data_IF_894607016058
#
_entry.id   IF_894607016058
#
_cell.length_a   1.000
_cell.length_b   1.000
_cell.length_c   1.000
_cell.angle_alpha   90.00
_cell.angle_beta   90.00
_cell.angle_gamma   90.00
#
_symmetry.space_group_name_H-M   'P 1'
#
loop_
_entity.id
_entity.type
_entity.pdbx_description
1 polymer ?
#
# COMPACT_ATOMS: atom_id res chain seq x y z
N UNK A 1 2.37 -2.75 14.77
CA UNK A 1 2.57 -3.71 13.85
C UNK A 1 3.33 -3.32 12.98
N UNK A 2 3.75 -5.01 12.26
CA UNK A 2 4.63 -4.78 11.18
C UNK A 2 3.59 -4.55 9.81
N UNK A 3 4.39 -3.41 8.88
CA UNK A 3 3.32 -2.90 7.79
C UNK A 3 4.51 -2.91 6.31
N UNK A 4 3.86 -3.47 5.32
CA UNK A 4 5.22 -3.31 4.06
C UNK A 4 4.07 -2.01 3.66
N UNK A 5 5.66 -1.09 2.99
CA UNK A 5 4.39 0.20 2.56
C UNK A 5 5.16 0.05 1.19
N UNK A 6 4.17 -0.02 0.52
CA UNK A 6 4.37 -0.24 -1.42
C UNK A 6 3.64 1.29 -1.53
N UNK A 7 4.25 1.72 -3.15
CA UNK A 7 4.14 2.55 -4.05
C UNK A 7 5.29 3.06 -5.17
N UNK A 8 4.98 3.48 -6.18
CA UNK A 8 5.85 3.54 -7.01
C UNK A 8 7.54 4.20 -6.74
N UNK A 9 8.03 3.98 -6.88
CA UNK A 9 9.76 4.15 -6.41
C UNK A 9 10.64 4.38 -7.46
N UNK A 10 10.28 4.79 -8.48
CA UNK A 10 11.16 4.83 -10.33
C UNK A 10 11.90 6.34 -10.15
N UNK A 11 11.30 7.50 -9.64
CA UNK A 11 11.58 8.71 -9.56
C UNK A 11 12.29 9.13 -8.17
N UNK A 12 12.96 10.61 -8.51
CA UNK A 12 13.46 10.64 -7.21
C UNK A 12 11.84 11.39 -5.83
N UNK A 13 10.98 12.22 -6.40
CA UNK A 13 9.80 12.36 -5.64
C UNK A 13 9.28 11.14 -4.91
N UNK A 14 9.13 9.94 -5.86
CA UNK A 14 8.74 8.89 -5.44
C UNK A 14 9.58 8.19 -4.14
N UNK A 15 10.87 8.12 -4.35
CA UNK A 15 11.72 7.17 -3.59
C UNK A 15 11.34 8.24 -2.00
N UNK A 16 11.80 10.06 -2.61
CA UNK A 16 11.97 10.71 -1.20
C UNK A 16 10.46 10.37 -0.31
N UNK A 17 9.24 10.07 -0.99
CA UNK A 17 8.17 10.43 -0.41
C UNK A 17 7.55 8.87 0.46
N UNK A 18 8.50 7.79 -0.39
CA UNK A 18 8.19 6.56 0.62
C UNK A 18 9.31 6.49 1.84
N UNK A 19 10.22 7.24 1.62
CA UNK A 19 11.21 7.36 2.73
C UNK A 19 10.66 8.01 4.05
N UNK A 20 10.27 9.04 3.61
CA UNK A 20 9.42 10.20 4.36
C UNK A 20 8.23 9.09 4.86
N UNK A 21 7.26 8.33 4.46
CA UNK A 21 6.18 7.91 5.05
C UNK A 21 6.64 6.29 5.88
N UNK A 22 7.86 6.03 5.48
CA UNK A 22 8.02 5.05 6.70
C UNK A 22 9.01 5.94 7.76
N UNK A 23 9.68 6.61 7.38
CA UNK A 23 9.96 7.00 8.52
C UNK A 23 9.08 7.21 9.69
N UNK A 24 8.30 8.23 8.97
CA UNK A 24 6.67 8.60 9.86
C UNK A 24 5.89 7.66 10.45
N UNK A 25 6.11 6.05 10.34
CA UNK A 25 5.27 5.10 10.42
C UNK A 25 6.05 4.82 11.78
N UNK A 26 7.40 4.32 11.09
CA UNK A 26 8.28 3.79 12.51
C UNK A 26 8.19 4.52 13.50
N UNK A 27 8.31 6.39 13.83
CA UNK A 27 8.24 6.99 14.57
C UNK A 27 6.93 6.87 15.40
N UNK A 28 5.76 5.85 14.86
CA UNK A 28 4.54 5.71 15.21
C UNK A 28 4.70 4.21 16.06
N UNK A 29 6.02 3.66 16.42
CA UNK A 29 6.04 2.17 16.80
C UNK A 29 5.51 1.06 16.23
N UNK A 30 5.76 1.50 14.64
CA UNK A 30 5.46 0.22 13.34
C UNK A 30 6.62 -0.43 13.28
N UNK A 31 6.87 -1.90 13.22
CA UNK A 31 8.07 -2.02 12.29
C UNK A 31 7.35 -2.08 10.64
N UNK A 32 8.30 -0.66 9.63
CA UNK A 32 8.00 -0.66 8.37
C UNK A 32 9.49 -1.62 7.50
N UNK A 33 8.52 -1.95 6.53
CA UNK A 33 9.18 -2.70 5.57
C UNK A 33 9.27 -1.61 4.36
N UNK A 34 10.27 -1.45 3.72
CA UNK A 34 10.23 -0.05 2.30
C UNK A 34 11.11 -0.74 1.22
N UNK A 35 10.28 -0.91 -0.32
CA UNK A 35 11.67 -1.39 -0.83
C UNK A 35 12.64 -0.84 -1.01
N UNK A 36 12.26 0.85 -1.07
CA UNK A 36 13.25 1.71 -1.34
C UNK A 36 14.52 1.55 -0.67
N UNK A 37 15.10 0.70 0.71
CA UNK A 37 15.99 0.79 1.48
C UNK A 37 16.37 -1.49 1.85
N UNK A 38 15.71 -1.41 0.13
CA UNK A 38 16.19 -3.09 0.09
C UNK A 38 17.55 -3.14 -0.80
N UNK A 39 18.48 -2.17 -0.41
CA UNK A 39 20.01 -2.45 -0.55
C UNK A 39 20.63 -3.64 -1.59
N UNK A 40 20.28 -5.27 -1.25
CA UNK A 40 20.85 -5.95 -2.34
C UNK A 40 20.36 -6.71 -3.40
N UNK A 41 19.21 -5.89 -3.57
CA UNK A 41 17.84 -6.82 -4.62
C UNK A 41 17.80 -5.07 -5.24
N UNK A 42 17.77 -3.68 -4.96
CA UNK A 42 17.87 -2.82 -5.81
C UNK A 42 18.30 -2.10 -6.04
N UNK A 43 20.20 -2.65 -5.76
CA UNK A 43 21.19 -2.48 -6.07
C UNK A 43 21.72 -2.80 -8.17
N UNK A 44 21.52 -1.10 -8.54
CA UNK A 44 21.19 -1.58 -10.21
C UNK A 44 22.85 -1.51 -10.93
N UNK A 45 23.68 -1.49 -10.07
CA UNK A 45 24.94 -2.32 -10.15
C UNK A 45 25.25 -3.55 -10.53
N UNK A 46 24.35 -4.42 -9.77
CA UNK A 46 24.46 -5.92 -9.80
C UNK A 46 24.11 -6.38 -11.09
N UNK A 47 24.83 -7.55 -11.59
CA UNK A 47 24.29 -8.12 -12.46
C UNK A 47 23.58 -9.30 -13.16
N UNK A 48 23.56 -10.06 -11.24
CA UNK A 48 23.31 -10.90 -11.00
C UNK A 48 21.71 -11.18 -10.32
N UNK A 49 21.09 -9.64 -10.09
CA UNK A 49 19.72 -9.64 -9.91
C UNK A 49 18.88 -10.23 -11.01
N UNK A 50 17.77 -11.00 -11.24
CA UNK A 50 17.05 -11.46 -11.75
C UNK A 50 15.70 -10.84 -11.17
N UNK A 51 14.46 -10.93 -12.44
CA UNK A 51 12.68 -10.87 -12.06
C UNK A 51 12.48 -11.54 -11.16
N UNK A 52 13.12 -12.88 -11.16
CA UNK A 52 12.67 -13.67 -10.32
C UNK A 52 13.25 -13.98 -8.33
N UNK A 53 14.13 -13.01 -8.53
CA UNK A 53 15.43 -12.87 -6.76
C UNK A 53 14.05 -11.30 -6.89
N UNK A 54 13.82 -10.44 -7.39
CA UNK A 54 12.82 -9.45 -6.86
C UNK A 54 11.35 -10.06 -6.25
N UNK A 55 10.70 -10.77 -7.54
CA UNK A 55 9.59 -11.30 -6.35
C UNK A 55 9.82 -12.55 -5.78
N UNK A 56 10.98 -13.13 -5.23
CA UNK A 56 10.71 -13.74 -4.13
C UNK A 56 11.09 -12.60 -3.17
N UNK A 57 11.92 -11.54 -3.18
CA UNK A 57 11.77 -10.89 -1.89
C UNK A 57 10.74 -10.12 -1.32
N UNK A 58 10.19 -9.80 -2.85
CA UNK A 58 8.96 -8.54 -2.23
C UNK A 58 7.75 -9.52 -1.50
N UNK A 59 7.71 -10.84 -2.24
CA UNK A 59 7.03 -12.21 -1.32
C UNK A 59 7.25 -12.70 -0.40
N UNK A 60 8.17 -12.57 0.29
CA UNK A 60 9.04 -12.60 1.35
C UNK A 60 8.55 -11.70 2.68
N UNK A 61 8.77 -10.77 2.00
CA UNK A 61 8.41 -9.26 2.46
C UNK A 61 6.94 -8.96 2.88
N UNK A 62 6.07 -8.91 1.79
CA UNK A 62 4.99 -9.33 2.13
C UNK A 62 4.14 -10.23 3.37
N UNK A 63 4.58 -11.51 3.05
CA UNK A 63 4.23 -12.86 3.90
C UNK A 63 4.39 -12.48 5.45
N UNK A 64 5.84 -11.73 5.65
CA UNK A 64 6.08 -11.26 6.78
C UNK A 64 5.38 -9.73 7.64
N UNK A 65 4.55 -9.06 6.71
CA UNK A 65 3.56 -8.18 7.02
C UNK A 65 2.36 -8.10 8.01
N UNK A 66 1.98 -7.53 8.53
CA UNK A 66 0.25 -7.70 8.94
C UNK A 66 -0.51 -7.01 7.80
N UNK A 67 0.12 -5.93 7.40
CA UNK A 67 -0.61 -4.90 6.72
C UNK A 67 -0.10 -4.24 5.60
N UNK A 68 -0.53 -4.36 4.75
CA UNK A 68 -0.03 -3.97 3.59
C UNK A 68 -0.96 -2.60 3.10
N UNK A 69 0.06 -1.12 3.08
CA UNK A 69 -0.24 0.35 2.86
C UNK A 69 0.36 0.44 1.70
N UNK A 70 -0.66 1.12 0.63
CA UNK A 70 0.17 1.22 -0.94
C UNK A 70 -0.82 2.62 -0.99
N UNK A 71 0.40 3.09 -1.88
CA UNK A 71 -0.26 4.19 -2.74
C UNK A 71 -0.85 4.11 -3.76
N UNK A 72 -2.25 4.15 -3.74
CA UNK A 72 -3.10 4.35 -5.27
C UNK A 72 -2.76 4.68 -6.13
N UNK A 73 -2.15 4.36 -7.07
CA UNK A 73 -1.38 4.14 -7.95
C UNK A 73 -1.67 3.34 -9.26
N UNK A 74 -1.13 4.12 -10.75
CA UNK A 74 -1.11 2.56 -12.07
C UNK A 74 -0.06 2.30 -11.52
N UNK A 75 1.22 2.20 -10.73
CA UNK A 75 1.96 0.97 -10.74
C UNK A 75 1.21 -0.31 -11.01
N UNK A 76 2.15 -1.00 -11.18
CA UNK A 76 1.85 -2.32 -12.18
C UNK A 76 2.34 -3.52 -10.98
N UNK A 77 3.12 -3.24 -10.09
CA UNK A 77 4.00 -3.51 -9.00
C UNK A 77 3.53 -3.73 -8.10
N UNK A 78 3.19 -2.61 -7.15
CA UNK A 78 2.27 -1.84 -6.35
C UNK A 78 0.85 -2.67 -6.36
N UNK A 79 -0.37 -2.76 -7.66
CA UNK A 79 -1.50 -3.67 -7.85
C UNK A 79 -1.39 -5.19 -7.49
N UNK A 80 0.09 -5.54 -8.16
CA UNK A 80 0.19 -6.75 -8.36
C UNK A 80 0.25 -7.39 -6.59
N UNK A 81 0.70 -7.05 -5.71
CA UNK A 81 1.04 -6.40 -4.56
C UNK A 81 -0.11 -6.55 -3.76
N UNK A 82 -0.72 -5.87 -4.01
CA UNK A 82 -2.50 -5.74 -3.53
C UNK A 82 -3.00 -6.82 -3.89
N UNK A 83 -3.21 -7.60 -4.69
CA UNK A 83 -4.38 -8.28 -5.28
C UNK A 83 -3.45 -9.80 -4.15
N UNK A 84 -2.42 -9.80 -4.50
CA UNK A 84 -1.84 -10.95 -3.26
C UNK A 84 -1.71 -10.92 -2.33
N UNK A 85 -2.00 -9.75 -1.63
CA UNK A 85 -2.27 -9.89 0.03
C UNK A 85 -3.36 -9.31 0.18
N UNK A 86 -4.51 -9.17 -0.86
CA UNK A 86 -5.91 -9.17 -0.41
C UNK A 86 -6.05 -10.38 -0.42
N UNK A 87 -5.63 -11.71 -1.19
CA UNK A 87 -5.52 -13.06 -1.22
C UNK A 87 -5.01 -13.78 0.34
N UNK A 88 -4.16 -13.17 0.28
CA UNK A 88 -3.11 -13.93 2.30
C UNK A 88 -4.31 -13.43 3.14
N UNK A 89 -4.95 -12.19 2.91
CA UNK A 89 -6.06 -11.91 4.13
C UNK A 89 -7.35 -12.25 4.40
N UNK A 90 -7.20 -12.53 2.53
CA UNK A 90 -9.59 -13.38 2.78
C UNK A 90 -9.30 -15.16 2.63
N UNK A 91 -8.24 -15.52 2.02
CA UNK A 91 -8.41 -16.89 1.50
C UNK A 91 -6.97 -17.58 2.25
N UNK A 92 -5.80 -17.10 2.48
CA UNK A 92 -5.19 -18.11 3.63
C UNK A 92 -5.36 -17.76 5.27
N UNK A 93 -4.63 -16.69 5.59
CA UNK A 93 -5.27 -16.63 7.09
C UNK A 93 -5.27 -15.15 8.08
N UNK A 94 -6.55 -14.66 7.69
CA UNK A 94 -7.34 -13.34 8.35
C UNK A 94 -6.62 -12.78 9.39
N UNK A 95 -5.65 -13.76 10.43
CA UNK A 95 -5.90 -13.37 12.01
C UNK A 95 -4.00 -12.99 12.02
N UNK A 96 -3.13 -13.74 10.63
CA UNK A 96 -2.02 -13.26 10.40
C UNK A 96 -2.32 -11.82 9.63
N UNK A 97 -2.76 -11.95 8.39
CA UNK A 97 -2.45 -10.93 7.62
C UNK A 97 -4.17 -10.24 7.27
N UNK A 98 -4.25 -9.20 8.03
CA UNK A 98 -5.15 -8.13 8.19
C UNK A 98 -5.85 -7.56 6.78
N UNK A 99 -5.16 -7.00 6.11
CA UNK A 99 -5.93 -6.48 5.26
C UNK A 99 -4.96 -5.25 4.24
N UNK A 100 -5.27 -4.75 3.35
CA UNK A 100 -4.62 -3.75 2.27
C UNK A 100 -5.40 -2.79 2.65
N UNK A 101 -4.16 -1.54 2.57
CA UNK A 101 -4.85 0.20 2.74
C UNK A 101 -4.56 0.41 2.29
N UNK A 102 -5.15 1.37 1.19
CA UNK A 102 -4.42 2.30 0.08
C UNK A 102 -4.86 3.80 0.38
N UNK A 103 -3.73 4.34 0.38
CA UNK A 103 -3.57 5.91 0.29
C UNK A 103 -3.77 6.76 -1.36
N UNK A 104 -4.66 7.66 -0.95
CA UNK A 104 -4.63 8.23 -2.37
C UNK A 104 -4.70 9.17 -2.48
N UNK A 105 -3.65 10.52 -2.58
CA UNK A 105 -3.67 11.63 -2.23
C UNK A 105 -3.89 12.19 -3.54
N UNK A 106 -4.28 11.99 -4.71
CA UNK A 106 -4.93 12.52 -5.83
C UNK A 106 -6.55 13.64 -5.30
N UNK A 107 -5.46 14.52 -5.44
CA UNK A 107 -6.71 16.01 -5.15
C UNK A 107 -7.98 15.67 -5.87
N UNK A 108 -7.69 15.47 -7.44
CA UNK A 108 -8.92 15.42 -8.19
C UNK A 108 -10.17 14.21 -7.96
N UNK A 109 -10.00 13.05 -7.07
CA UNK A 109 -10.78 11.99 -6.45
C UNK A 109 -11.70 12.59 -5.47
N UNK A 110 -11.21 14.29 -5.14
CA UNK A 110 -12.42 15.03 -4.48
C UNK A 110 -12.85 15.64 -5.11
N UNK A 111 -13.03 15.69 -6.33
CA UNK A 111 -13.51 16.33 -7.26
C UNK A 111 -15.45 15.29 -7.81
N UNK A 112 -16.27 16.03 -6.98
CA UNK A 112 -17.83 15.76 -7.26
C UNK A 112 -17.96 15.32 -8.91
N UNK A 113 -18.04 13.96 -9.30
CA UNK A 113 -18.47 13.58 -10.68
C UNK A 113 -19.11 14.70 -11.46
N UNK A 114 -19.90 15.48 -12.69
CA UNK A 114 -20.25 16.03 -13.32
C UNK A 114 -20.93 14.91 -14.35
N UNK A 115 -22.38 14.61 -14.05
CA UNK A 115 -23.24 14.07 -15.34
C UNK A 115 -23.04 14.32 -16.59
N UNK A 116 -23.63 15.81 -16.57
CA UNK A 116 -23.45 17.02 -17.71
C UNK A 116 -21.70 16.49 -18.38
N UNK A 117 -20.73 16.55 -17.39
CA UNK A 117 -20.01 16.47 -18.14
C UNK A 117 -19.29 15.08 -18.74
N UNK A 118 -17.86 15.12 -19.72
CA UNK A 118 -17.43 13.88 -20.16
C UNK A 118 -16.03 13.64 -20.70
N UNK A 119 -15.51 12.67 -20.44
CA UNK A 119 -13.93 12.17 -20.81
C UNK A 119 -13.29 13.48 -19.84
N UNK A 120 -12.33 13.99 -21.01
CA UNK A 120 -11.44 14.94 -20.49
C UNK A 120 -12.21 16.07 -19.84
N UNK A 121 -12.95 16.89 -20.40
CA UNK A 121 -13.78 17.66 -18.95
C UNK A 121 -14.79 17.31 -17.55
N UNK A 122 -14.73 15.85 -17.64
CA UNK A 122 -15.40 15.36 -16.20
C UNK A 122 -13.77 15.64 -15.42
N UNK A 123 -13.84 16.07 -14.65
CA UNK A 123 -12.09 16.32 -13.90
C UNK A 123 -12.19 15.52 -12.77
N UNK A 124 -13.23 14.87 -12.33
CA UNK A 124 -13.50 13.42 -11.79
C UNK A 124 -12.08 12.73 -11.77
N UNK A 125 -11.14 12.34 -11.02
CA UNK A 125 -10.27 11.29 -10.61
C UNK A 125 -10.65 9.71 -10.71
N UNK A 126 -9.83 8.78 -11.91
CA UNK A 126 -10.47 7.66 -11.86
C UNK A 126 -9.42 7.01 -11.42
N UNK A 127 -9.73 5.81 -10.69
CA UNK A 127 -9.03 4.78 -10.29
C UNK A 127 -9.66 3.53 -10.46
N UNK A 128 -8.94 2.41 -11.40
CA UNK A 128 -9.14 1.47 -12.07
C UNK A 128 -10.70 0.88 -10.79
N UNK A 129 -11.15 0.61 -11.21
CA UNK A 129 -12.95 -0.34 -9.97
C UNK A 129 -12.40 -1.34 -9.47
N UNK A 130 -11.40 -2.50 -10.38
CA UNK A 130 -11.32 -3.48 -9.82
C UNK A 130 -10.14 -3.25 -8.53
N UNK A 131 -9.35 -2.56 -9.12
CA UNK A 131 -8.13 -1.94 -7.81
C UNK A 131 -8.95 -1.39 -6.31
N UNK A 132 -9.73 -0.27 -7.21
CA UNK A 132 -10.62 0.47 -5.56
C UNK A 132 -11.26 -1.00 -5.07
N UNK A 133 -12.33 -1.26 -5.88
CA UNK A 133 -13.24 -2.32 -5.40
C UNK A 133 -12.50 -3.27 -4.28
N UNK A 134 -11.30 -4.03 -4.56
CA UNK A 134 -10.62 -4.96 -3.99
C UNK A 134 -10.19 -3.92 -2.59
N UNK A 135 -9.76 -2.65 -2.68
CA UNK A 135 -9.00 -1.81 -1.73
C UNK A 135 -10.37 -1.48 -0.44
N UNK A 136 -11.57 -1.13 -1.02
CA UNK A 136 -12.83 -0.93 0.17
C UNK A 136 -13.16 -2.45 0.21
N UNK A 137 -12.99 -3.40 0.12
CA UNK A 137 -13.47 -4.28 0.63
C UNK A 137 -12.31 -5.24 1.73
N UNK A 138 -11.33 -4.26 1.93
CA UNK A 138 -10.28 -4.61 2.74
C UNK A 138 -10.28 -3.93 3.34
N UNK A 139 -8.96 -3.14 4.09
CA UNK A 139 -8.92 -2.02 4.96
C UNK A 139 -9.59 -0.69 4.83
N UNK A 140 -10.05 -0.44 3.30
CA UNK A 140 -10.43 0.89 2.89
C UNK A 140 -9.70 1.77 2.32
N UNK A 141 -9.54 3.24 1.62
CA UNK A 141 -9.12 4.05 0.97
C UNK A 141 -8.89 4.96 1.48
N UNK A 142 -7.64 5.75 2.62
CA UNK A 142 -7.58 7.15 2.81
C UNK A 142 -7.49 8.16 2.05
N UNK A 143 -7.32 8.95 1.84
CA UNK A 143 -7.18 10.36 1.09
C UNK A 143 -5.82 11.37 1.84
N UNK A 144 -5.69 10.90 2.75
CA UNK A 144 -4.12 12.00 3.71
C UNK A 144 -3.52 10.91 4.48
N UNK A 145 -2.61 11.56 4.83
CA UNK A 145 -1.77 11.05 5.70
C UNK A 145 -1.93 11.08 7.15
N UNK A 146 -2.93 12.11 7.79
CA UNK A 146 -3.46 11.89 8.79
C UNK A 146 -4.70 10.95 9.35
N UNK A 147 -5.52 11.08 8.23
CA UNK A 147 -6.75 9.44 8.13
C UNK A 147 -5.61 8.10 7.66
N UNK A 148 -4.31 8.55 7.19
CA UNK A 148 -4.18 7.04 7.03
C UNK A 148 -3.27 6.76 8.49
N UNK A 149 -2.93 7.43 9.15
CA UNK A 149 -2.25 7.02 10.85
C UNK A 149 -3.37 6.73 11.66
N UNK A 150 -4.61 7.68 11.68
CA UNK A 150 -5.93 7.09 12.18
C UNK A 150 -6.52 6.11 12.19
N UNK A 151 -6.36 5.68 10.89
CA UNK A 151 -6.73 4.41 10.26
C UNK A 151 -5.86 2.78 10.92
N UNK A 152 -5.04 3.03 10.82
CA UNK A 152 -3.63 2.20 11.31
C UNK A 152 -4.08 2.06 12.87
N UNK A 153 -4.38 3.05 13.41
CA UNK A 153 -4.54 3.40 15.28
C UNK A 153 -5.74 2.11 15.30
N UNK A 154 -6.54 2.07 14.51
CA UNK A 154 -7.85 1.79 14.47
C UNK A 154 -7.86 0.64 14.58
N UNK A 155 -7.38 0.06 13.04
CA UNK A 155 -6.83 -1.41 12.69
C UNK A 155 -6.41 -1.85 13.66
N UNK A 156 -5.08 -1.14 14.38
CA UNK A 156 -4.03 -2.10 15.82
C UNK A 156 -5.03 -2.71 16.55
N UNK A 157 -5.62 -1.12 17.12
CA UNK A 157 -7.04 -1.38 18.26
C UNK A 157 -7.45 -2.45 17.97
N UNK A 158 -8.31 -2.89 16.73
CA UNK A 158 -9.39 -3.72 16.61
C UNK A 158 -8.47 -5.20 16.69
N UNK A 159 -7.23 -5.69 16.21
CA UNK A 159 -6.48 -6.72 16.30
C UNK A 159 -6.30 -6.81 17.24
N UNK A 160 -5.81 -6.03 18.32
CA UNK A 160 -4.98 -6.29 19.46
C UNK A 160 -6.09 -6.90 20.64
N UNK A 161 -7.19 -6.48 20.44
CA UNK A 161 -8.00 -6.45 21.46
C UNK A 161 -8.99 -8.37 21.19
N UNK A 162 -8.76 -8.66 19.94
CA UNK A 162 -9.29 -10.00 19.85
C UNK A 162 -7.60 -11.06 20.04
N UNK A 163 -7.13 -10.19 20.78
CA UNK A 163 -5.77 -11.71 21.26
C UNK A 163 -5.63 -11.61 22.70
N UNK A 164 -7.12 -10.48 23.19
CA UNK A 164 -6.80 -10.79 24.89
C UNK A 164 -8.37 -11.30 25.66
N UNK A 165 -9.00 -12.12 23.92
CA UNK A 165 -10.15 -12.73 24.13
C UNK A 165 -9.89 -14.24 23.79
#
# INVERSE_FOLDING_TARGET
>A
MRIYWGGPMFTAAEVAYNLVMAAKLRERGHVVYCPNESEPINDKTRTDITAEKIYRADIEALEDANVYVCQVSEDSGTNWEAGYFDCLSRHVDSARYWGVLGLATDIRLNVVPRPDQARAENMAGYVNPFVSGGLLRSLGIVYDEEELFARLEEIEGAHRGKASE
#
